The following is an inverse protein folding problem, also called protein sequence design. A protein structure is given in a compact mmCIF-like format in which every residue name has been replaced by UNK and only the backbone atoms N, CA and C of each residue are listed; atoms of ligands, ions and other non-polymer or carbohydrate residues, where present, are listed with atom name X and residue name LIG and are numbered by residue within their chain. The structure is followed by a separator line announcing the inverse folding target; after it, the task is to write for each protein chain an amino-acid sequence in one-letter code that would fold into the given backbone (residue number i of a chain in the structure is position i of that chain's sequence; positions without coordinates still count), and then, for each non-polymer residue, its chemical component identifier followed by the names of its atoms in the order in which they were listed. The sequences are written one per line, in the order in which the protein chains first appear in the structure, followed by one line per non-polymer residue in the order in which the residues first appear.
data_IF_886415793976
#
_entry.id   IF_886415793976
#
_cell.length_a   1.000
_cell.length_b   1.000
_cell.length_c   1.000
_cell.angle_alpha   90.00
_cell.angle_beta   90.00
_cell.angle_gamma   90.00
#
_symmetry.space_group_name_H-M   'P 1'
#
loop_
_entity.id
_entity.type
_entity.pdbx_description
1 polymer ?
#
# COMPACT_ATOMS: atom_id res chain seq x y z
N UNK A 1 -9.43 -38.19 9.64
CA UNK A 1 -9.13 -36.98 9.75
C UNK A 1 -8.26 -36.72 8.56
N UNK A 2 -8.34 -35.44 7.79
CA UNK A 2 -7.63 -34.58 6.90
C UNK A 2 -6.96 -33.81 7.73
N UNK A 3 -5.63 -33.98 7.12
CA UNK A 3 -4.43 -32.83 7.72
C UNK A 3 -4.48 -31.41 7.31
N UNK A 4 -4.80 -30.78 8.37
CA UNK A 4 -4.91 -28.96 7.66
C UNK A 4 -3.86 -28.71 6.87
N UNK A 5 -2.68 -29.43 7.15
CA UNK A 5 -1.32 -28.71 6.38
C UNK A 5 -1.81 -28.86 4.83
N UNK A 6 -2.13 -30.23 4.64
CA UNK A 6 -2.05 -30.66 3.23
C UNK A 6 -3.22 -30.06 2.60
N UNK A 7 -3.99 -29.35 3.25
CA UNK A 7 -4.66 -28.36 2.14
C UNK A 7 -4.12 -26.90 1.83
N UNK A 8 -3.29 -26.11 2.55
CA UNK A 8 -2.94 -24.85 2.77
C UNK A 8 -1.95 -25.77 1.90
N UNK A 9 -1.12 -25.91 1.49
CA UNK A 9 -0.10 -26.35 0.32
C UNK A 9 -0.66 -26.67 -0.75
N UNK A 10 -1.58 -27.16 -1.04
CA UNK A 10 -2.45 -27.05 -2.67
C UNK A 10 -3.03 -25.75 -3.19
N UNK A 11 -3.38 -24.63 -1.47
CA UNK A 11 -4.34 -24.02 -2.28
C UNK A 11 -3.10 -22.68 -2.65
N UNK A 12 -2.32 -22.67 -2.78
CA UNK A 12 -1.22 -21.66 -3.09
C UNK A 12 -0.95 -21.92 -4.36
N UNK A 13 -1.53 -22.60 -5.83
CA UNK A 13 -1.27 -22.63 -6.88
C UNK A 13 -2.72 -22.25 -7.61
N UNK A 14 -3.68 -21.87 -7.41
CA UNK A 14 -4.89 -21.77 -7.14
C UNK A 14 -5.34 -20.06 -6.91
N UNK A 15 -5.41 -19.48 -8.10
CA UNK A 15 -5.98 -18.33 -8.22
C UNK A 15 -7.09 -18.08 -7.44
N UNK A 16 -7.21 -16.70 -7.14
CA UNK A 16 -8.22 -16.27 -6.27
C UNK A 16 -9.84 -15.95 -7.22
N UNK A 17 -9.65 -15.88 -8.36
CA UNK A 17 -10.98 -15.85 -9.14
C UNK A 17 -11.03 -17.57 -9.31
N UNK A 18 -10.46 -18.49 -9.30
CA UNK A 18 -10.76 -19.81 -9.33
C UNK A 18 -11.51 -20.32 -8.42
N UNK A 19 -10.97 -20.25 -7.43
CA UNK A 19 -11.07 -20.03 -6.17
C UNK A 19 -12.40 -19.93 -5.58
N UNK A 20 -12.93 -18.57 -5.81
CA UNK A 20 -14.30 -17.96 -5.28
C UNK A 20 -15.37 -18.52 -6.76
N UNK A 21 -15.15 -18.86 -7.79
CA UNK A 21 -15.86 -19.13 -8.41
C UNK A 21 -16.41 -20.89 -8.61
N UNK A 22 -15.19 -21.64 -8.29
CA UNK A 22 -15.16 -23.51 -8.18
C UNK A 22 -15.43 -23.73 -6.93
N UNK A 23 -14.74 -23.02 -5.43
CA UNK A 23 -15.03 -23.59 -4.61
C UNK A 23 -16.37 -22.78 -3.36
N UNK A 24 -16.60 -21.63 -3.89
CA UNK A 24 -17.57 -20.62 -3.23
C UNK A 24 -18.81 -20.48 -4.10
N UNK A 25 -18.65 -20.81 -5.42
CA UNK A 25 -19.54 -20.90 -5.93
C UNK A 25 -20.28 -19.08 -6.57
N UNK A 26 -19.27 -17.92 -6.04
CA UNK A 26 -19.51 -16.56 -6.71
C UNK A 26 -20.27 -16.71 -8.13
N UNK A 27 -20.67 -15.84 -8.28
CA UNK A 27 -21.02 -15.00 -9.59
C UNK A 27 -20.16 -14.16 -9.80
N UNK A 28 -20.06 -14.05 -11.19
CA UNK A 28 -18.88 -12.90 -11.53
C UNK A 28 -18.53 -11.46 -11.04
N UNK A 29 -20.08 -10.71 -10.61
CA UNK A 29 -20.17 -9.77 -9.82
C UNK A 29 -19.46 -9.67 -8.30
N UNK A 30 -20.28 -10.59 -7.83
CA UNK A 30 -19.74 -10.70 -6.48
C UNK A 30 -18.08 -11.57 -6.85
N UNK A 31 -17.72 -11.98 -7.16
CA UNK A 31 -15.86 -12.33 -7.39
C UNK A 31 -15.37 -11.16 -7.35
N UNK A 32 -15.64 -9.97 -8.42
CA UNK A 32 -15.23 -8.92 -8.93
C UNK A 32 -14.85 -7.93 -7.94
N UNK A 33 -15.88 -7.85 -7.11
CA UNK A 33 -16.44 -7.19 -6.10
C UNK A 33 -15.47 -7.36 -4.81
N UNK A 34 -15.28 -8.64 -4.80
CA UNK A 34 -14.16 -9.32 -3.61
C UNK A 34 -12.72 -9.23 -3.68
N UNK A 35 -12.45 -9.39 -5.17
CA UNK A 35 -11.16 -9.09 -5.55
C UNK A 35 -10.65 -8.15 -5.32
N UNK A 36 -11.33 -7.46 -6.31
CA UNK A 36 -11.10 -5.63 -5.97
C UNK A 36 -11.24 -4.68 -4.91
N UNK A 37 -12.65 -4.88 -4.34
CA UNK A 37 -12.75 -3.87 -3.55
C UNK A 37 -12.87 -4.58 -1.98
N UNK A 38 -12.61 -5.47 -1.70
CA UNK A 38 -12.14 -5.91 -0.36
C UNK A 38 -11.02 -6.68 -0.09
N UNK A 39 -10.54 -7.59 -0.77
CA UNK A 39 -8.93 -8.16 -0.66
C UNK A 39 -7.64 -7.25 -1.83
N UNK A 40 -8.43 -6.43 -2.51
CA UNK A 40 -7.52 -4.96 -3.20
C UNK A 40 -6.77 -6.11 -3.75
N UNK A 41 -6.60 -6.57 -4.42
CA UNK A 41 -5.90 -7.43 -5.49
C UNK A 41 -5.56 -6.77 -6.65
N UNK A 42 -4.34 -6.71 -6.89
CA UNK A 42 -3.84 -6.12 -8.33
C UNK A 42 -4.38 -6.96 -9.55
N UNK A 43 -4.49 -8.16 -9.24
CA UNK A 43 -5.48 -9.01 -10.51
C UNK A 43 -6.39 -10.15 -10.02
N UNK A 44 -6.47 -10.95 -10.85
CA UNK A 44 -7.45 -12.25 -10.61
C UNK A 44 -6.40 -13.43 -10.49
N UNK A 45 -5.17 -13.82 -10.43
CA UNK A 45 -4.47 -14.42 -10.91
C UNK A 45 -3.77 -14.69 -9.74
N UNK A 46 -3.80 -13.80 -8.45
CA UNK A 46 -2.96 -13.40 -7.22
C UNK A 46 -3.35 -14.91 -6.12
N UNK A 47 -2.54 -15.43 -5.54
CA UNK A 47 -2.80 -16.88 -4.80
C UNK A 47 -3.59 -16.63 -4.13
N UNK A 48 -4.69 -17.15 -4.11
CA UNK A 48 -5.95 -17.36 -3.04
C UNK A 48 -5.79 -17.30 -1.58
N UNK A 49 -4.97 -18.10 -1.33
CA UNK A 49 -4.44 -17.99 0.07
C UNK A 49 -4.08 -16.31 0.64
N UNK A 50 -3.63 -15.80 0.02
CA UNK A 50 -2.71 -14.53 0.24
C UNK A 50 -4.14 -13.61 -0.13
N UNK A 51 -4.85 -13.67 -0.95
CA UNK A 51 -6.06 -12.53 -1.47
C UNK A 51 -7.37 -13.19 0.06
N UNK A 52 -7.24 -14.19 0.12
CA UNK A 52 -8.09 -14.21 1.65
C UNK A 52 -7.89 -13.91 2.38
N UNK A 53 -6.74 -13.93 3.09
CA UNK A 53 -6.13 -13.28 3.95
C UNK A 53 -6.12 -11.97 4.42
N UNK A 54 -6.39 -11.31 3.73
CA UNK A 54 -6.19 -10.00 3.22
C UNK A 54 -7.63 -9.69 2.72
N UNK A 55 -8.58 -10.42 2.77
CA UNK A 55 -10.12 -10.36 2.98
C UNK A 55 -10.19 -10.06 4.27
N UNK A 56 -10.01 -11.91 5.47
CA UNK A 56 -10.52 -11.56 6.55
C UNK A 56 -9.87 -10.90 7.43
N UNK A 57 -8.51 -9.80 6.66
CA UNK A 57 -8.14 -9.07 7.46
C UNK A 57 -8.76 -7.85 7.32
N UNK A 58 -9.23 -7.37 6.31
CA UNK A 58 -10.45 -5.90 6.03
C UNK A 58 -11.10 -6.40 6.36
N UNK A 59 -12.11 -7.49 6.40
CA UNK A 59 -13.49 -7.65 7.31
C UNK A 59 -13.63 -7.88 8.81
N UNK A 60 -12.01 -7.98 9.48
CA UNK A 60 -12.05 -8.16 11.00
C UNK A 60 -11.81 -6.76 11.17
N UNK A 61 -11.81 -5.47 10.33
CA UNK A 61 -11.41 -4.28 10.77
C UNK A 61 -12.69 -3.51 10.98
N UNK A 62 -13.85 -4.08 10.07
CA UNK A 62 -15.19 -3.41 10.13
C UNK A 62 -15.98 -3.32 11.80
N UNK A 63 -16.40 -2.22 11.25
CA UNK A 63 -17.24 -1.88 12.88
C UNK A 63 -15.83 -2.46 14.39
N UNK A 64 -14.94 -1.69 13.99
CA UNK A 64 -13.48 -1.83 15.28
C UNK A 64 -13.66 -0.09 15.26
N UNK A 65 -13.96 0.77 14.55
CA UNK A 65 -13.34 1.95 14.92
C UNK A 65 -14.47 3.04 14.40
N UNK A 66 -15.87 2.40 14.47
CA UNK A 66 -17.03 3.14 13.85
C UNK A 66 -17.14 2.46 12.66
N UNK A 67 -18.48 2.91 11.73
CA UNK A 67 -19.07 2.44 11.12
C UNK A 67 -17.95 2.59 9.35
N UNK A 68 -17.02 3.07 9.38
CA UNK A 68 -16.43 3.01 8.17
C UNK A 68 -15.36 2.34 8.30
N UNK A 69 -14.98 1.32 7.00
CA UNK A 69 -14.25 0.62 6.69
C UNK A 69 -12.89 0.58 6.58
N UNK A 70 -11.91 1.76 6.78
CA UNK A 70 -11.00 2.62 7.17
C UNK A 70 -10.56 2.87 7.65
N UNK A 71 -9.46 3.15 8.03
CA UNK A 71 -9.10 4.86 8.69
C UNK A 71 -8.21 5.40 7.93
N UNK A 72 -8.52 6.82 8.10
CA UNK A 72 -7.48 7.84 7.03
C UNK A 72 -6.75 9.03 7.87
N UNK A 73 -5.70 9.07 7.72
CA UNK A 73 -5.10 9.91 8.38
C UNK A 73 -5.28 11.72 7.92
N UNK A 74 -5.19 12.34 8.62
CA UNK A 74 -5.30 13.46 8.54
C UNK A 74 -3.64 14.55 8.52
N UNK A 75 -3.84 15.69 7.72
CA UNK A 75 -2.85 16.42 8.32
C UNK A 75 -1.20 15.47 7.38
N UNK A 76 -1.92 15.56 6.33
CA UNK A 76 -0.59 14.84 5.61
C UNK A 76 -0.80 13.15 5.53
N UNK A 77 -1.74 12.47 5.51
CA UNK A 77 -1.74 11.18 5.06
C UNK A 77 -0.84 10.53 6.14
N UNK A 78 -0.41 9.15 5.21
CA UNK A 78 0.65 8.30 6.06
C UNK A 78 1.90 8.64 6.77
N UNK A 79 2.28 10.22 6.69
CA UNK A 79 3.03 10.89 7.24
C UNK A 79 3.05 11.13 9.08
N UNK A 80 1.85 11.11 8.51
CA UNK A 80 1.41 11.41 10.62
C UNK A 80 1.75 9.89 11.74
N UNK A 81 1.80 8.78 11.16
CA UNK A 81 2.63 7.66 11.70
C UNK A 81 3.41 8.02 11.80
N UNK A 82 4.31 8.00 10.61
CA UNK A 82 5.65 8.62 10.28
C UNK A 82 6.66 9.46 11.48
N UNK A 83 5.89 10.59 12.09
CA UNK A 83 6.05 11.71 12.94
C UNK A 83 5.53 11.19 13.81
N UNK A 84 4.75 10.55 14.34
CA UNK A 84 4.28 9.60 15.81
C UNK A 84 5.30 8.61 16.03
N UNK A 85 5.70 7.84 15.24
CA UNK A 85 7.09 7.07 15.49
C UNK A 85 8.63 7.62 16.10
N UNK A 86 8.81 8.82 14.99
CA UNK A 86 9.82 10.04 15.21
C UNK A 86 9.55 10.77 17.01
N UNK A 87 8.64 11.06 16.85
CA UNK A 87 8.51 11.70 18.10
C UNK A 87 8.72 10.58 19.30
N UNK A 88 7.94 9.60 19.30
CA UNK A 88 8.02 8.26 20.13
C UNK A 88 9.88 7.41 20.54
N UNK A 89 10.32 7.56 19.23
CA UNK A 89 11.79 7.62 19.23
C UNK A 89 12.86 8.38 19.75
N UNK A 90 12.13 9.89 19.93
CA UNK A 90 13.04 11.28 20.08
C UNK A 90 12.95 10.70 21.43
N UNK A 91 11.92 11.16 22.11
CA UNK A 91 11.20 10.87 23.76
C UNK A 91 12.22 9.88 24.27
N UNK A 92 12.64 8.99 23.80
CA UNK A 92 13.60 7.62 24.12
C UNK A 92 14.63 7.79 23.85
N UNK A 93 15.43 9.05 23.54
CA UNK A 93 16.51 9.62 23.31
C UNK A 93 16.97 9.06 21.91
N UNK A 94 16.09 8.76 20.44
CA UNK A 94 16.49 8.77 19.87
C UNK A 94 17.15 9.88 19.00
N UNK A 95 18.00 10.19 17.80
CA UNK A 95 18.80 11.14 16.95
C UNK A 95 18.30 10.53 15.66
N UNK A 96 17.79 12.08 14.59
CA UNK A 96 17.64 12.64 13.69
C UNK A 96 18.27 13.36 13.09
N UNK A 97 19.09 12.70 11.61
CA UNK A 97 19.91 13.43 11.08
C UNK A 97 19.45 13.58 10.00
N UNK A 98 18.64 14.59 9.60
CA UNK A 98 18.20 15.38 7.53
C UNK A 98 19.03 15.88 7.09
N UNK A 99 18.55 15.29 5.81
CA UNK A 99 19.42 16.31 4.29
C UNK A 99 21.16 15.61 4.27
N UNK A 100 21.66 14.83 5.20
CA UNK A 100 22.54 14.26 4.78
C UNK A 100 22.41 12.82 4.25
N UNK A 101 23.05 12.36 2.88
CA UNK A 101 23.20 11.14 2.07
C UNK A 101 24.49 10.66 2.79
N UNK A 102 23.52 8.97 2.76
CA UNK A 102 24.48 7.59 3.25
C UNK A 102 26.02 8.08 2.15
N UNK A 103 27.00 8.11 2.49
CA UNK A 103 28.08 8.50 1.66
C UNK A 103 28.94 6.75 1.85
N UNK A 104 28.68 5.52 2.79
CA UNK A 104 29.09 4.45 2.99
C UNK A 104 28.73 3.87 4.39
N UNK A 105 27.99 2.56 4.07
CA UNK A 105 27.71 1.71 4.79
C UNK A 105 28.23 0.21 4.76
N UNK A 106 29.58 0.13 6.26
CA UNK A 106 30.28 -1.22 5.83
C UNK A 106 30.37 -2.17 6.83
N UNK A 107 30.46 -3.35 6.76
CA UNK A 107 30.39 -3.71 8.19
C UNK A 107 31.38 -4.90 8.17
N UNK A 108 31.78 -4.60 9.70
CA UNK A 108 33.62 -5.35 10.06
C UNK A 108 33.10 -6.09 11.62
N UNK A 109 32.68 -7.58 10.92
CA UNK A 109 32.85 -8.55 12.27
C UNK A 109 31.26 -8.30 12.95
N UNK A 110 30.97 -7.93 14.03
CA UNK A 110 29.63 -7.71 14.36
C UNK A 110 28.97 -5.96 14.28
N UNK A 111 29.97 -5.33 14.04
CA UNK A 111 29.73 -3.50 14.01
C UNK A 111 29.66 -3.01 12.48
N UNK A 112 28.23 -2.36 12.55
CA UNK A 112 28.26 -1.63 10.97
C UNK A 112 28.78 -0.43 11.29
N UNK A 113 29.78 0.21 10.04
CA UNK A 113 30.40 1.42 10.45
C UNK A 113 29.60 2.70 9.05
N UNK A 114 28.73 3.29 9.58
CA UNK A 114 27.70 4.72 8.35
C UNK A 114 28.94 5.69 8.60
N UNK A 115 28.87 6.39 7.30
CA UNK A 115 29.20 7.66 6.99
C UNK A 115 28.77 8.78 6.31
N UNK A 116 28.47 9.58 5.92
CA UNK A 116 27.67 11.02 5.69
C UNK A 116 28.13 11.42 4.83
N UNK A 117 26.85 12.05 3.62
CA UNK A 117 28.16 13.41 3.08
C UNK A 117 28.21 14.59 3.56
N UNK A 118 28.91 15.30 3.93
CA UNK A 118 29.30 16.26 4.60
C UNK A 118 29.21 16.60 6.60
N UNK A 119 29.52 14.90 6.98
CA UNK A 119 29.76 14.82 8.08
C UNK A 119 31.15 14.04 8.29
N UNK A 120 31.87 14.58 9.02
CA UNK A 120 33.38 14.08 9.20
C UNK A 120 33.55 13.06 9.89
N UNK A 121 32.81 12.40 11.13
CA UNK A 121 32.35 11.73 12.16
C UNK A 121 31.88 10.42 11.05
N UNK A 122 32.35 9.09 12.08
CA UNK A 122 31.82 7.78 11.45
C UNK A 122 30.57 7.74 12.78
N UNK A 123 29.65 7.10 12.17
CA UNK A 123 28.61 6.33 13.58
C UNK A 123 28.67 4.97 12.99
N UNK A 124 28.62 4.14 14.45
CA UNK A 124 28.80 2.55 14.68
C UNK A 124 26.82 2.51 15.20
N UNK A 125 27.01 1.14 15.11
CA UNK A 125 26.13 0.45 15.20
C UNK A 125 25.98 -0.70 15.17
N UNK A 126 25.00 -1.88 16.11
CA UNK A 126 25.09 -3.40 16.00
C UNK A 126 24.30 -3.72 14.80
N UNK A 127 23.02 -3.09 14.51
CA UNK A 127 21.86 -3.21 13.41
C UNK A 127 22.13 -1.95 13.12
N UNK A 128 21.04 -2.77 11.65
CA UNK A 128 21.21 -1.24 10.60
C UNK A 128 19.63 -2.14 9.96
N UNK A 129 19.16 -0.84 9.78
CA UNK A 129 17.37 -1.08 8.90
C UNK A 129 17.71 0.25 8.33
N UNK A 130 17.68 -0.64 6.39
CA UNK A 130 17.84 0.55 5.37
C UNK A 130 16.75 0.32 4.14
N UNK A 131 16.12 1.25 3.60
CA UNK A 131 15.92 0.88 2.17
C UNK A 131 17.20 -0.01 1.29
N UNK A 132 16.36 -0.90 0.77
CA UNK A 132 17.68 -1.25 -0.49
C UNK A 132 18.17 -0.65 -1.61
N UNK A 133 17.81 0.21 -1.95
CA UNK A 133 18.39 1.79 -2.40
C UNK A 133 20.42 2.29 -1.67
N UNK A 134 20.03 2.05 0.30
CA UNK A 134 21.15 2.63 0.70
C UNK A 134 21.84 1.65 1.00
N UNK A 135 21.38 -0.04 1.31
CA UNK A 135 22.36 -0.81 1.14
C UNK A 135 23.63 -1.43 0.30
N UNK A 136 24.31 -1.86 1.09
CA UNK A 136 25.66 -2.51 -0.44
C UNK A 136 25.12 -3.40 -1.31
N UNK A 137 25.25 -3.65 -2.52
CA UNK A 137 24.96 -4.03 -3.23
C UNK A 137 24.68 -5.53 -2.94
N UNK A 138 25.94 -6.26 -2.40
CA UNK A 138 25.88 -7.73 -1.93
C UNK A 138 24.81 -8.09 -0.96
N UNK A 139 24.08 -7.07 -0.65
CA UNK A 139 22.94 -7.45 0.15
C UNK A 139 21.35 -7.38 -0.21
N UNK A 140 21.32 -7.11 -1.43
CA UNK A 140 20.13 -6.33 -1.99
C UNK A 140 19.96 -7.82 -2.46
N UNK A 141 18.19 -8.17 -2.50
CA UNK A 141 17.99 -9.42 -3.40
C UNK A 141 17.40 -8.92 -4.76
N UNK A 142 17.61 -9.53 -5.77
CA UNK A 142 17.44 -9.08 -7.37
C UNK A 142 16.39 -8.15 -6.98
N UNK A 143 16.33 -7.53 -8.00
CA UNK A 143 15.26 -6.10 -8.06
C UNK A 143 13.83 -6.88 -8.29
N UNK A 144 12.50 -6.41 -7.67
CA UNK A 144 11.91 -6.97 -7.83
C UNK A 144 10.99 -7.06 -10.01
N UNK A 145 10.83 -8.06 -10.21
CA UNK A 145 10.23 -7.99 -11.81
C UNK A 145 8.91 -6.97 -11.61
N UNK A 146 8.40 -6.48 -10.47
CA UNK A 146 7.06 -5.51 -11.05
C UNK A 146 7.46 -4.35 -9.43
N UNK A 147 7.21 -3.07 -10.13
CA UNK A 147 7.56 -1.95 -9.58
C UNK A 147 6.07 -1.44 -8.98
N UNK A 148 5.89 -0.95 -7.99
CA UNK A 148 4.81 0.22 -8.00
C UNK A 148 4.71 1.34 -8.25
N UNK A 149 3.79 1.92 -9.47
CA UNK A 149 4.03 3.26 -9.92
C UNK A 149 2.96 3.82 -9.13
N UNK A 150 3.39 4.90 -8.40
CA UNK A 150 2.52 5.97 -8.00
C UNK A 150 2.53 7.16 -8.88
N UNK A 151 1.17 7.60 -8.87
CA UNK A 151 1.17 9.12 -9.71
C UNK A 151 -0.43 10.08 -8.25
N UNK A 152 0.92 11.07 -8.22
CA UNK A 152 -0.29 12.12 -7.47
C UNK A 152 -0.82 13.21 -8.17
N UNK A 153 -1.83 13.61 -8.31
CA UNK A 153 -2.62 14.64 -8.93
C UNK A 153 -3.21 15.04 -7.94
N UNK A 154 -2.94 16.56 -8.15
CA UNK A 154 -3.47 17.97 -7.57
C UNK A 154 -4.65 18.77 -8.50
N UNK A 155 -5.61 18.84 -8.12
CA UNK A 155 -6.76 19.98 -8.68
C UNK A 155 -7.42 20.63 -8.13
N UNK A 156 -8.32 21.39 -8.95
CA UNK A 156 -9.74 22.24 -8.55
C UNK A 156 -11.35 20.93 -9.13
N UNK A 157 -10.54 19.95 -9.88
CA UNK A 157 -11.94 19.43 -10.03
C UNK A 157 -12.13 18.36 -8.96
N UNK A 158 -13.42 17.67 -8.67
CA UNK A 158 -13.95 17.04 -8.26
C UNK A 158 -14.57 15.94 -8.70
N UNK A 159 -14.65 14.83 -7.86
CA UNK A 159 -15.48 13.57 -8.54
C UNK A 159 -16.99 13.64 -8.73
N UNK A 160 -17.11 13.40 -10.13
CA UNK A 160 -19.04 13.41 -9.81
C UNK A 160 -19.46 12.20 -9.25
N UNK A 161 -19.68 12.49 -7.68
CA UNK A 161 -20.37 11.40 -6.73
C UNK A 161 -21.27 10.81 -7.38
N UNK A 162 -22.20 11.79 -7.92
CA UNK A 162 -23.88 11.47 -8.24
C UNK A 162 -24.13 10.47 -9.57
N UNK A 163 -22.82 10.49 -10.18
CA UNK A 163 -22.59 9.51 -11.08
C UNK A 163 -21.77 8.25 -11.31
N UNK A 164 -21.09 8.45 -9.74
CA UNK A 164 -20.48 6.77 -9.48
C UNK A 164 -20.78 6.43 -8.53
N UNK A 165 -21.46 6.92 -7.23
CA UNK A 165 -22.33 6.68 -6.12
C UNK A 165 -23.59 7.73 -6.11
N UNK A 166 -24.44 6.91 -6.22
CA UNK A 166 -25.53 7.55 -5.45
C UNK A 166 -25.69 7.52 -4.02
N UNK A 167 -25.98 9.36 -3.82
CA UNK A 167 -25.79 9.68 -2.37
C UNK A 167 -27.01 9.66 -1.67
N UNK A 168 -27.71 9.68 -0.58
CA UNK A 168 -28.94 9.12 -0.35
C UNK A 168 -29.15 10.87 0.13
N UNK A 169 -30.52 11.38 -0.38
CA UNK A 169 -30.88 12.76 -0.19
C UNK A 169 -30.59 12.92 1.74
N UNK A 170 -29.50 14.34 1.47
CA UNK A 170 -29.04 14.71 2.66
C UNK A 170 -27.49 13.67 3.20
N UNK A 171 -26.88 12.82 2.47
CA UNK A 171 -25.25 12.27 2.60
C UNK A 171 -24.41 13.06 2.30
N UNK A 172 -23.90 13.92 3.30
CA UNK A 172 -22.40 14.85 3.01
C UNK A 172 -21.61 13.58 1.93
N UNK A 173 -21.21 14.59 1.08
CA UNK A 173 -20.06 14.38 -0.08
C UNK A 173 -18.89 13.30 0.57
N UNK A 174 -17.95 12.27 0.03
CA UNK A 174 -17.30 11.72 1.04
C UNK A 174 -16.27 13.07 0.69
N UNK A 175 -15.30 12.57 1.79
CA UNK A 175 -13.93 13.75 1.89
C UNK A 175 -12.74 12.80 1.23
N UNK A 176 -12.96 11.53 1.80
CA UNK A 176 -12.14 10.26 1.20
C UNK A 176 -12.97 9.09 0.82
N UNK A 177 -12.20 8.87 -0.37
CA UNK A 177 -12.76 7.35 -1.23
C UNK A 177 -11.65 6.77 -1.92
N UNK A 178 -11.43 5.72 -1.23
CA UNK A 178 -10.56 4.61 -2.19
C UNK A 178 -11.68 3.94 -3.26
N UNK A 179 -10.89 4.33 -5.00
CA UNK A 179 -11.77 4.19 -6.44
C UNK A 179 -11.22 2.97 -6.54
N UNK A 180 -11.63 1.78 -6.89
CA UNK A 180 -10.62 0.79 -7.96
C UNK A 180 -11.14 0.06 -9.13
N UNK A 181 -10.11 0.39 -9.90
CA UNK A 181 -10.49 -0.11 -11.34
C UNK A 181 -9.92 -1.39 -11.86
N UNK A 182 -10.66 -2.21 -12.08
CA UNK A 182 -10.31 -3.63 -12.17
C UNK A 182 -9.53 -3.68 -13.81
N UNK A 183 -8.40 -4.69 -13.91
CA UNK A 183 -7.76 -5.18 -15.06
C UNK A 183 -8.70 -4.35 -16.31
N UNK A 184 -8.25 -4.05 -17.21
CA UNK A 184 -8.86 -4.45 -18.95
C UNK A 184 -8.03 -4.55 -19.94
N UNK A 185 -8.43 -4.46 -20.97
CA UNK A 185 -7.67 -4.88 -22.38
C UNK A 185 -6.37 -3.63 -22.29
N UNK A 186 -6.72 -2.56 -21.73
CA UNK A 186 -5.53 -1.53 -22.05
C UNK A 186 -4.70 -1.59 -20.54
N UNK A 187 -5.18 -1.81 -19.45
CA UNK A 187 -3.99 -2.14 -17.83
C UNK A 187 -4.63 -3.23 -18.03
N UNK A 188 -3.09 -3.93 -17.57
CA UNK A 188 -3.00 -5.47 -16.94
C UNK A 188 -3.34 -5.59 -15.67
N UNK A 189 -3.31 -4.51 -14.98
CA UNK A 189 -3.13 -4.48 -13.33
C UNK A 189 -4.56 -3.54 -12.73
N UNK A 190 -5.00 -3.72 -11.59
CA UNK A 190 -5.61 -3.20 -10.84
C UNK A 190 -5.42 -1.71 -11.05
N UNK A 191 -5.68 -0.40 -11.42
CA UNK A 191 -5.65 1.04 -10.64
C UNK A 191 -6.77 1.45 -9.22
N UNK A 192 -5.51 1.65 -8.47
CA UNK A 192 -6.25 2.18 -6.93
C UNK A 192 -6.04 3.74 -7.02
N UNK A 193 -7.24 4.53 -6.67
CA UNK A 193 -7.18 6.00 -6.90
C UNK A 193 -7.61 6.21 -5.05
N UNK A 194 -7.42 6.55 -4.64
CA UNK A 194 -7.44 7.32 -3.04
C UNK A 194 -7.53 8.86 -3.45
N UNK A 195 -8.71 8.79 -3.26
CA UNK A 195 -9.22 10.60 -3.27
C UNK A 195 -9.30 10.96 -2.14
N UNK A 196 -8.57 12.61 -1.86
CA UNK A 196 -8.77 13.12 -0.37
C UNK A 196 -9.65 14.69 -1.28
N UNK A 197 -10.85 15.06 -0.45
CA UNK A 197 -10.56 16.57 -0.24
C UNK A 197 -9.91 17.61 0.82
N UNK A 198 -10.52 18.57 1.03
CA UNK A 198 -10.37 19.54 1.70
C UNK A 198 -10.28 19.23 3.20
N UNK A 199 -11.31 18.45 3.47
CA UNK A 199 -11.68 18.47 5.01
C UNK A 199 -11.19 17.43 5.39
N UNK A 200 -9.95 16.50 4.58
CA UNK A 200 -8.93 15.40 4.99
C UNK A 200 -7.87 16.29 5.48
N UNK A 201 -7.60 17.55 5.43
CA UNK A 201 -6.53 18.77 5.40
C UNK A 201 -5.23 18.36 4.63
N UNK A 202 -5.51 17.27 3.44
CA UNK A 202 -4.39 16.85 2.65
C UNK A 202 -3.98 17.83 1.66
N UNK A 203 -5.37 19.09 1.52
CA UNK A 203 -4.54 19.96 0.70
C UNK A 203 -5.17 21.03 0.97
N UNK A 204 -5.03 22.13 0.18
CA UNK A 204 -5.73 23.44 0.35
C UNK A 204 -7.34 23.12 0.03
N UNK A 205 -8.05 24.20 0.24
CA UNK A 205 -9.64 24.41 0.11
C UNK A 205 -9.57 24.98 -1.29
N UNK A 206 -10.74 24.26 -1.88
CA UNK A 206 -11.50 24.06 -3.28
C UNK A 206 -10.23 22.85 -3.55
N UNK A 207 -9.27 22.19 -3.25
CA UNK A 207 -8.64 21.70 -4.53
C UNK A 207 -8.60 20.04 -3.76
N UNK A 208 -8.64 18.96 -4.53
CA UNK A 208 -8.62 17.13 -4.27
C UNK A 208 -6.96 17.14 -4.99
N UNK A 209 -6.85 15.87 -4.09
CA UNK A 209 -5.78 14.77 -3.87
C UNK A 209 -5.97 13.34 -4.39
N UNK A 210 -5.25 13.57 -5.78
CA UNK A 210 -5.37 11.47 -5.97
C UNK A 210 -4.35 11.06 -5.74
N UNK A 211 -4.01 10.18 -5.39
CA UNK A 211 -3.04 9.09 -5.68
C UNK A 211 -3.39 7.95 -6.18
N UNK A 212 -2.91 7.64 -7.36
CA UNK A 212 -3.25 7.01 -8.21
C UNK A 212 -1.80 5.97 -8.03
N UNK A 213 -2.53 4.33 -7.87
CA UNK A 213 -1.66 3.19 -7.78
C UNK A 213 -1.41 2.15 -8.49
N UNK A 214 -1.12 2.00 -9.42
CA UNK A 214 -0.66 0.76 -10.48
C UNK A 214 0.65 -0.39 -10.07
N UNK A 215 0.72 -1.82 -10.56
CA UNK A 215 1.84 -2.02 -10.91
C UNK A 215 2.33 -2.02 -12.20
N UNK A 216 3.83 -2.05 -12.87
CA UNK A 216 4.15 -1.75 -13.81
C UNK A 216 5.47 -3.34 -13.54
N UNK A 217 5.77 -3.62 -15.34
CA UNK A 217 6.68 -4.11 -15.03
C UNK A 217 7.94 -3.20 -15.41
N UNK A 218 9.07 -4.10 -14.81
CA UNK A 218 10.38 -3.12 -14.04
C UNK A 218 11.38 -2.87 -15.37
N UNK A 219 10.66 -3.78 -16.44
CA UNK A 219 11.76 -3.26 -17.64
C UNK A 219 10.79 -1.95 -18.95
N UNK A 220 9.82 -1.87 -18.18
CA UNK A 220 9.28 -0.39 -18.49
C UNK A 220 8.15 -0.97 -19.82
N UNK A 221 7.98 -1.89 -20.20
CA UNK A 221 6.98 -2.11 -20.99
C UNK A 221 5.70 -2.12 -20.60
N UNK A 222 4.97 -1.51 -21.24
CA UNK A 222 3.22 -1.12 -20.96
C UNK A 222 2.50 -3.44 -21.60
N UNK A 223 2.21 -3.35 -20.89
CA UNK A 223 1.20 -4.68 -21.39
C UNK A 223 0.60 -4.23 -22.25
#
# INVERSE_FOLDING_TARGET
TMDPSAQEASDDHVSISEYLRKSMGFDAKLERAVIYGVALCWDSNEPSTSAMDRTRYSLSGLGRYGDAAFLVAQYGGAGELTQGFCRSSAVQGGVFILGHDVRSLERTESVWTLRMNGIHESFTADQVAAPAANMPHNRVTAPPSMLEHVSVLITDASIDWEKHMPLEEDEPVPETALLVFPPTKENEHAVMVLAQGEGTFSCPKGQFVYYVNTYRRADGTSA
#
